data_IF_847829143913
#
_entry.id   IF_847829143913
#
_cell.length_a   1.000
_cell.length_b   1.000
_cell.length_c   1.000
_cell.angle_alpha   90.00
_cell.angle_beta   90.00
_cell.angle_gamma   90.00
#
_symmetry.space_group_name_H-M   'P 1'
#
loop_
_entity.id
_entity.type
_entity.pdbx_description
1 polymer ?
#
# COMPACT_ATOMS: atom_id res chain seq x y z
N UNK A 1 -24.51 -2.62 4.39
CA UNK A 1 -23.78 -2.50 3.25
C UNK A 1 -22.41 -3.30 4.46
N UNK A 2 -21.88 -4.26 4.05
CA UNK A 2 -20.79 -4.82 4.79
C UNK A 2 -19.71 -3.98 5.05
N UNK A 3 -19.11 -3.99 6.19
CA UNK A 3 -17.86 -2.74 6.56
C UNK A 3 -16.64 -3.50 6.24
N UNK A 4 -16.08 -2.86 5.29
CA UNK A 4 -14.85 -3.00 4.59
C UNK A 4 -13.56 -3.56 5.93
N UNK A 5 -13.05 -4.65 6.32
CA UNK A 5 -12.02 -4.61 6.89
C UNK A 5 -10.91 -4.92 7.05
N UNK A 6 -10.20 -5.53 5.45
CA UNK A 6 -9.65 -5.69 5.24
C UNK A 6 -9.28 -5.11 3.12
N UNK A 7 -8.23 -4.16 3.18
CA UNK A 7 -8.15 -3.96 1.64
C UNK A 7 -6.43 -4.33 0.98
N UNK A 8 -6.69 -5.19 0.38
CA UNK A 8 -5.13 -5.17 -0.49
C UNK A 8 -4.80 -4.30 -1.87
N UNK A 9 -3.73 -3.18 -1.48
CA UNK A 9 -3.29 -2.22 -2.55
C UNK A 9 -2.64 -2.90 -3.54
N UNK A 10 -2.53 -2.89 -4.77
CA UNK A 10 -1.58 -2.98 -6.05
C UNK A 10 -0.44 -1.68 -5.80
N UNK A 11 0.89 -1.43 -4.80
CA UNK A 11 1.49 -0.51 -4.10
C UNK A 11 2.48 -0.38 -5.34
N UNK A 12 3.14 0.68 -6.15
CA UNK A 12 4.09 0.81 -6.54
C UNK A 12 5.45 2.06 -5.98
N UNK A 13 5.13 2.26 -5.00
CA UNK A 13 5.57 3.66 -3.91
C UNK A 13 5.54 4.72 -4.76
N UNK A 14 4.82 5.11 -6.34
CA UNK A 14 4.71 6.68 -6.74
C UNK A 14 3.66 7.47 -6.00
N UNK A 15 3.96 8.41 -6.23
CA UNK A 15 3.00 9.65 -5.30
C UNK A 15 1.35 9.34 -5.25
N UNK A 16 0.77 8.58 -6.69
CA UNK A 16 -0.29 8.35 -6.30
C UNK A 16 -0.86 7.04 -5.41
N UNK A 17 -0.40 6.32 -5.71
CA UNK A 17 -0.55 4.75 -4.52
C UNK A 17 -0.10 5.17 -3.46
N UNK A 18 0.14 6.24 -2.89
CA UNK A 18 0.40 6.55 -1.92
C UNK A 18 -0.38 7.28 -1.17
N UNK A 19 -0.55 8.35 -2.01
CA UNK A 19 -2.03 9.11 -1.74
C UNK A 19 -3.33 7.88 -1.56
N UNK A 20 -3.77 7.22 -2.28
CA UNK A 20 -4.73 6.17 -2.10
C UNK A 20 -4.38 5.41 -0.96
N UNK A 21 -3.22 5.22 -0.43
CA UNK A 21 -2.91 4.04 0.72
C UNK A 21 -3.70 5.01 2.02
N UNK A 22 -3.24 6.32 1.99
CA UNK A 22 -3.81 7.03 3.49
C UNK A 22 -5.36 7.30 3.34
N UNK A 23 -5.26 7.75 1.72
CA UNK A 23 -7.18 7.93 2.07
C UNK A 23 -7.65 6.77 2.25
N UNK A 24 -7.52 5.04 1.64
CA UNK A 24 -8.17 3.98 1.93
C UNK A 24 -7.86 4.02 3.45
N UNK A 25 -6.91 4.12 4.47
CA UNK A 25 -7.45 4.38 5.62
C UNK A 25 -7.99 5.59 6.36
N UNK A 26 -8.00 6.99 6.09
CA UNK A 26 -8.71 7.54 6.59
C UNK A 26 -10.11 7.14 6.21
N UNK A 27 -10.55 6.57 4.87
CA UNK A 27 -12.13 6.69 4.62
C UNK A 27 -12.65 5.22 5.19
N UNK A 28 -12.14 4.22 4.96
CA UNK A 28 -12.27 2.90 4.81
C UNK A 28 -12.28 2.43 6.88
N UNK A 29 -10.85 3.29 7.28
CA UNK A 29 -10.87 2.83 8.61
C UNK A 29 -10.41 1.64 8.83
N UNK A 30 -9.71 0.67 7.91
CA UNK A 30 -9.78 -1.02 7.93
C UNK A 30 -8.14 -1.41 7.27
N UNK A 31 -7.74 -2.39 7.72
CA UNK A 31 -6.33 -2.98 7.34
C UNK A 31 -5.82 -2.36 5.95
N UNK A 32 -4.88 -2.14 5.86
CA UNK A 32 -4.63 -2.02 4.15
C UNK A 32 -3.19 -2.77 4.26
N UNK A 33 -3.25 -3.81 3.17
CA UNK A 33 -1.74 -4.51 2.87
C UNK A 33 -1.35 -3.76 1.65
N UNK A 34 -0.09 -3.77 1.64
CA UNK A 34 0.41 -3.64 -0.18
C UNK A 34 0.96 -5.07 -0.21
N UNK A 35 0.96 -4.91 -2.29
CA UNK A 35 1.48 -5.44 -2.84
C UNK A 35 2.54 -4.98 -4.09
N UNK A 36 3.70 -5.05 -3.79
CA UNK A 36 4.12 -4.66 -4.85
C UNK A 36 4.86 -5.60 -5.89
N UNK A 37 4.60 -6.26 -7.34
CA UNK A 37 5.08 -6.88 -8.14
C UNK A 37 6.83 -6.57 -8.54
N UNK A 38 7.29 -7.37 -8.68
CA UNK A 38 8.72 -7.43 -9.10
C UNK A 38 8.51 -7.59 -10.82
N UNK A 39 8.74 -6.76 -11.53
CA UNK A 39 8.53 -6.87 -13.26
C UNK A 39 9.62 -6.51 -13.93
N UNK A 40 10.75 -6.01 -13.00
CA UNK A 40 12.42 -6.25 -13.53
C UNK A 40 12.55 -5.01 -13.11
N UNK A 41 11.91 -3.78 -12.27
CA UNK A 41 12.13 -2.47 -11.38
C UNK A 41 13.36 -2.21 -10.75
N UNK A 42 14.30 -3.55 -10.29
CA UNK A 42 15.55 -3.31 -9.62
C UNK A 42 15.08 -2.94 -8.13
N UNK A 43 16.06 -1.48 -7.73
CA UNK A 43 15.75 -1.60 -6.42
C UNK A 43 14.58 -0.81 -5.96
N UNK A 44 13.80 -0.28 -6.90
CA UNK A 44 12.89 0.90 -6.84
C UNK A 44 11.76 -0.03 -5.84
N UNK A 45 11.60 -1.58 -5.80
CA UNK A 45 10.99 -2.54 -4.83
C UNK A 45 11.14 -2.37 -3.73
N UNK A 46 12.13 -1.89 -2.96
CA UNK A 46 13.11 -1.36 -2.35
C UNK A 46 12.06 -0.81 -1.09
N UNK A 47 12.58 0.54 -2.02
CA UNK A 47 11.82 1.74 -1.87
C UNK A 47 10.38 1.80 -1.94
N UNK A 48 9.64 0.89 -2.59
CA UNK A 48 8.49 1.39 -2.59
C UNK A 48 8.08 0.75 -0.76
N UNK A 49 8.73 -0.59 -0.25
CA UNK A 49 8.48 -1.56 0.91
C UNK A 49 8.82 -0.27 2.07
N UNK A 50 10.04 -0.12 2.15
CA UNK A 50 10.13 1.16 2.98
C UNK A 50 9.42 2.26 3.15
N UNK A 51 8.63 2.80 2.29
CA UNK A 51 7.67 3.89 1.87
C UNK A 51 6.29 3.39 2.37
N UNK A 52 5.59 2.47 2.13
CA UNK A 52 4.38 1.83 2.12
C UNK A 52 4.80 1.32 4.15
N UNK A 53 5.91 1.11 4.36
CA UNK A 53 6.51 0.96 5.71
C UNK A 53 5.75 1.77 6.65
N UNK A 54 6.49 3.53 6.36
CA UNK A 54 6.26 4.50 6.73
C UNK A 54 5.04 5.44 6.80
N UNK A 55 4.07 4.89 5.60
CA UNK A 55 2.70 4.89 5.81
C UNK A 55 1.70 4.03 6.48
N UNK A 56 2.36 3.24 6.96
CA UNK A 56 1.33 2.39 7.88
C UNK A 56 0.94 1.49 7.51
N UNK A 57 1.17 1.08 6.46
CA UNK A 57 0.78 -0.31 5.97
C UNK A 57 0.71 -1.65 6.77
N UNK A 58 -0.36 -2.20 6.80
CA UNK A 58 -0.45 -3.58 8.01
C UNK A 58 0.57 -4.25 7.71
N UNK A 59 0.66 -5.16 6.22
CA UNK A 59 1.57 -5.85 6.03
C UNK A 59 2.28 -5.39 4.06
N UNK A 60 3.37 -5.86 3.98
CA UNK A 60 3.84 -5.86 2.70
C UNK A 60 4.52 -7.17 1.99
N UNK A 61 4.01 -7.24 0.46
CA UNK A 61 4.32 -8.43 -0.11
C UNK A 61 5.13 -8.07 -1.22
#
# INVERSE_FOLDING_TARGET
>A
MAKISKVVLAYSGGLDTSVILKWLQENYKCDIVTFTADLGQGDELSEAEQKAREMGAKEIF
#
